data_IF_937261832411
#
_entry.id   IF_937261832411
#
_cell.length_a   1.000
_cell.length_b   1.000
_cell.length_c   1.000
_cell.angle_alpha   90.00
_cell.angle_beta   90.00
_cell.angle_gamma   90.00
#
_symmetry.space_group_name_H-M   'P 1'
#
loop_
_entity.id
_entity.type
_entity.pdbx_description
1 polymer ?
#
# COMPACT_ATOMS: atom_id res chain seq x y z
N UNK A 1 -25.52 31.31 13.91
CA UNK A 1 -24.78 30.93 13.60
C UNK A 1 -23.80 29.88 14.81
N UNK A 2 -24.22 28.42 14.82
CA UNK A 2 -23.90 27.32 15.11
C UNK A 2 -22.15 26.93 14.42
N UNK A 3 -21.15 26.53 15.34
CA UNK A 3 -19.75 26.37 14.90
C UNK A 3 -19.70 25.00 15.17
N UNK A 4 -19.10 24.17 14.89
CA UNK A 4 -18.36 22.71 15.03
C UNK A 4 -19.18 21.42 13.80
N UNK A 5 -19.09 21.89 12.95
CA UNK A 5 -19.38 20.41 12.32
C UNK A 5 -18.19 19.59 11.71
N UNK A 6 -17.45 19.50 12.83
CA UNK A 6 -16.04 18.58 12.88
C UNK A 6 -16.49 17.15 13.60
N UNK A 7 -17.25 16.34 12.22
CA UNK A 7 -17.11 14.89 12.41
C UNK A 7 -16.50 14.27 13.26
N UNK A 8 -17.13 13.72 13.82
CA UNK A 8 -16.48 12.81 15.46
C UNK A 8 -15.78 11.57 14.62
N UNK A 9 -14.04 11.86 14.88
CA UNK A 9 -13.03 11.09 14.64
C UNK A 9 -13.09 9.78 14.41
N UNK A 10 -14.33 9.51 15.78
CA UNK A 10 -14.80 8.00 15.68
C UNK A 10 -16.09 7.47 14.56
N UNK A 11 -16.72 8.09 14.41
CA UNK A 11 -17.89 8.51 13.24
C UNK A 11 -16.69 8.67 12.32
N UNK A 12 -16.24 9.12 11.49
CA UNK A 12 -15.70 9.04 10.53
C UNK A 12 -14.83 7.63 10.85
N UNK A 13 -14.09 7.15 11.59
CA UNK A 13 -13.17 6.03 11.35
C UNK A 13 -14.39 4.67 11.03
N UNK A 14 -15.79 4.66 11.66
CA UNK A 14 -16.18 4.03 11.58
C UNK A 14 -17.24 3.72 10.35
N UNK A 15 -17.31 4.83 9.57
CA UNK A 15 -18.02 4.99 8.06
C UNK A 15 -16.50 4.41 7.11
N UNK A 16 -15.45 4.74 7.46
CA UNK A 16 -14.12 3.99 7.09
C UNK A 16 -14.20 2.38 6.85
N UNK A 17 -14.13 2.31 8.31
CA UNK A 17 -14.45 0.77 8.54
C UNK A 17 -15.07 0.05 7.81
N UNK A 18 -16.67 0.60 7.57
CA UNK A 18 -17.51 -0.04 6.99
C UNK A 18 -17.61 0.14 5.04
N UNK A 19 -16.46 1.19 4.75
CA UNK A 19 -16.28 0.91 3.18
C UNK A 19 -15.41 -0.11 3.03
N UNK A 20 -15.57 -0.13 1.22
CA UNK A 20 -14.85 -1.02 0.32
C UNK A 20 -12.98 -0.96 0.74
N UNK A 21 -12.50 0.31 1.02
CA UNK A 21 -11.45 0.51 1.91
C UNK A 21 -11.06 -0.13 3.10
N UNK A 22 -12.31 0.11 3.69
CA UNK A 22 -12.20 -0.50 5.30
C UNK A 22 -11.55 -2.20 5.36
N UNK A 23 -12.61 -2.60 4.18
CA UNK A 23 -12.55 -4.01 4.28
C UNK A 23 -10.90 -4.44 3.41
N UNK A 24 -10.41 -3.82 2.71
CA UNK A 24 -9.10 -3.56 1.94
C UNK A 24 -8.00 -3.44 3.26
N UNK A 25 -7.92 -2.48 3.78
CA UNK A 25 -7.12 -2.02 4.87
C UNK A 25 -6.97 -3.03 6.28
N UNK A 26 -8.20 -3.64 6.48
CA UNK A 26 -8.46 -4.88 6.95
C UNK A 26 -7.94 -6.08 7.30
N UNK A 27 -7.46 -6.47 5.79
CA UNK A 27 -6.79 -7.62 4.96
C UNK A 27 -5.25 -7.22 5.44
N UNK A 28 -4.22 -7.94 6.64
CA UNK A 28 -2.78 -7.51 6.37
C UNK A 28 -2.00 -7.61 5.23
N UNK A 29 -2.30 -8.93 4.21
CA UNK A 29 -2.13 -8.73 2.98
C UNK A 29 -2.09 -8.43 2.42
N UNK A 30 -3.34 -7.74 2.07
CA UNK A 30 -3.84 -6.49 0.66
C UNK A 30 -3.51 -5.14 1.73
N UNK A 31 -3.31 -4.91 2.75
CA UNK A 31 -2.72 -3.70 2.90
C UNK A 31 -1.52 -3.56 2.81
N UNK A 32 -0.72 -4.75 3.15
CA UNK A 32 1.11 -4.64 2.34
C UNK A 32 1.27 -4.43 1.06
N UNK A 33 0.44 -4.98 -0.08
CA UNK A 33 0.79 -4.91 -1.03
C UNK A 33 0.30 -3.47 -1.68
N UNK A 34 -0.48 -3.20 -1.14
CA UNK A 34 -0.80 -1.61 -1.19
C UNK A 34 -0.24 -0.85 -1.23
N UNK A 35 0.64 -0.93 0.34
CA UNK A 35 1.57 -0.19 0.64
C UNK A 35 3.05 -0.24 -0.41
N UNK A 36 3.19 -1.62 -0.62
CA UNK A 36 4.69 -1.69 -1.68
C UNK A 36 4.25 -0.98 -3.07
N UNK A 37 3.41 -1.16 -3.53
CA UNK A 37 2.42 -0.90 -4.83
C UNK A 37 2.75 0.78 -4.94
N UNK A 38 2.82 1.76 -3.61
CA UNK A 38 2.47 2.74 -3.38
C UNK A 38 4.24 3.64 -3.37
N UNK A 39 4.82 2.51 -2.56
CA UNK A 39 6.34 2.52 -2.85
C UNK A 39 6.72 2.84 -4.10
N UNK A 40 6.20 1.35 -4.58
CA UNK A 40 6.97 1.30 -6.03
C UNK A 40 6.43 2.21 -7.05
N UNK A 41 5.76 3.46 -6.66
CA UNK A 41 5.08 4.34 -7.96
C UNK A 41 5.60 5.89 -7.05
N UNK A 42 6.59 6.22 -6.18
CA UNK A 42 7.23 6.72 -5.22
C UNK A 42 8.17 7.42 -6.83
N UNK A 43 8.40 8.99 -6.39
CA UNK A 43 8.93 9.88 -7.22
C UNK A 43 10.90 10.03 -6.75
N UNK A 44 10.58 9.62 -5.55
CA UNK A 44 12.08 9.11 -4.96
C UNK A 44 12.63 7.79 -5.41
N UNK A 45 14.15 8.17 -5.87
CA UNK A 45 13.97 6.64 -6.68
C UNK A 45 14.70 5.79 -5.54
N UNK A 46 14.94 5.80 -4.21
CA UNK A 46 15.04 4.76 -3.88
C UNK A 46 14.19 4.28 -2.58
N UNK A 47 12.90 5.33 -2.59
CA UNK A 47 11.85 4.46 -2.23
C UNK A 47 11.09 3.85 -3.33
N UNK A 48 11.33 3.94 -4.57
CA UNK A 48 10.82 3.50 -5.65
C UNK A 48 11.57 1.96 -5.61
N UNK A 49 12.70 1.81 -6.06
CA UNK A 49 13.56 0.69 -6.26
C UNK A 49 13.37 -0.04 -4.77
N UNK A 50 13.00 0.22 -3.57
CA UNK A 50 12.62 -0.37 -2.08
C UNK A 50 11.03 -1.14 -2.61
N UNK A 51 10.15 -0.53 -2.71
CA UNK A 51 8.95 -0.87 -3.27
C UNK A 51 8.41 -1.95 -4.38
N UNK A 52 9.92 -1.39 -5.51
CA UNK A 52 9.46 -2.66 -6.71
C UNK A 52 9.83 -3.86 -5.85
N UNK A 53 10.95 -3.97 -5.41
CA UNK A 53 11.97 -5.08 -4.31
C UNK A 53 10.44 -5.54 -3.83
N UNK A 54 10.25 -5.05 -2.49
CA UNK A 54 8.76 -5.52 -1.81
C UNK A 54 7.63 -5.93 -2.39
N UNK A 55 7.25 -5.36 -3.39
CA UNK A 55 5.75 -5.22 -4.63
C UNK A 55 6.50 -7.27 -5.56
N UNK A 56 7.39 -6.85 -5.75
CA UNK A 56 8.14 -8.10 -6.80
C UNK A 56 8.31 -9.70 -6.00
N UNK A 57 8.15 -9.60 -3.95
CA UNK A 57 8.86 -10.03 -3.24
C UNK A 57 10.53 -10.74 -3.37
N UNK A 58 11.39 -9.68 -4.23
CA UNK A 58 12.18 -10.09 -4.15
C UNK A 58 13.04 -9.83 -2.90
N UNK A 59 12.72 -9.18 -2.29
CA UNK A 59 12.81 -9.21 -0.65
C UNK A 59 11.92 -9.15 0.34
N UNK A 60 12.09 -9.19 1.64
CA UNK A 60 11.13 -9.16 2.51
C UNK A 60 10.85 -8.28 3.04
N UNK A 61 10.26 -7.81 4.06
CA UNK A 61 9.83 -6.43 4.93
C UNK A 61 11.14 -6.13 5.58
N UNK A 62 11.29 -7.61 6.27
CA UNK A 62 12.83 -7.98 7.74
C UNK A 62 13.94 -7.35 7.55
N UNK A 63 14.87 -7.69 5.43
CA UNK A 63 15.57 -7.59 5.36
C UNK A 63 15.55 -6.36 4.84
N UNK A 64 15.04 -5.70 4.39
CA UNK A 64 14.80 -3.75 4.38
C UNK A 64 15.36 -3.49 5.87
N UNK A 65 14.49 -3.54 6.98
CA UNK A 65 15.28 -3.42 7.92
C UNK A 65 16.82 -3.72 8.68
N UNK A 66 17.08 -4.66 8.27
CA UNK A 66 18.68 -5.53 8.34
C UNK A 66 19.72 -4.49 7.58
N UNK A 67 19.44 -4.23 6.00
CA UNK A 67 20.12 -3.67 5.64
C UNK A 67 20.78 -2.22 6.21
N UNK A 68 22.07 -2.11 6.44
CA UNK A 68 22.36 -0.50 6.84
C UNK A 68 22.00 0.44 5.74
N UNK A 69 21.98 0.17 4.12
CA UNK A 69 21.58 1.03 3.67
C UNK A 69 20.10 1.76 3.67
N UNK A 70 19.66 1.07 3.90
CA UNK A 70 17.82 1.46 4.30
C UNK A 70 17.52 1.61 5.55
N UNK A 71 18.21 1.69 6.43
CA UNK A 71 18.06 1.93 7.88
C UNK A 71 17.62 3.27 7.91
N UNK A 72 18.30 4.13 7.86
CA UNK A 72 18.22 5.95 7.85
C UNK A 72 16.71 6.14 6.85
N UNK A 73 16.77 5.48 5.63
CA UNK A 73 15.62 5.44 4.85
C UNK A 73 14.06 5.37 5.63
N UNK A 74 14.31 4.20 6.62
CA UNK A 74 12.76 3.51 7.27
C UNK A 74 12.94 4.51 8.31
N UNK A 75 13.68 4.65 9.12
CA UNK A 75 14.10 5.98 10.63
C UNK A 75 13.36 7.18 9.62
N UNK A 76 13.76 7.61 8.92
CA UNK A 76 12.88 9.07 8.32
C UNK A 76 11.96 8.49 8.38
N UNK A 77 11.31 8.10 7.10
CA UNK A 77 10.03 7.32 6.97
C UNK A 77 8.96 7.37 8.34
N UNK A 78 9.28 6.58 9.00
CA UNK A 78 8.57 6.63 10.56
C UNK A 78 8.55 8.23 11.38
N UNK A 79 9.56 9.20 10.92
CA UNK A 79 9.63 10.38 11.88
C UNK A 79 8.56 11.17 10.96
N UNK A 80 8.58 10.83 9.82
CA UNK A 80 7.72 11.58 8.80
C UNK A 80 6.04 11.17 9.35
N UNK A 81 6.35 10.12 9.20
CA UNK A 81 4.60 9.43 9.81
C UNK A 81 4.28 9.80 10.91
N UNK A 82 4.81 9.91 11.81
CA UNK A 82 4.65 10.26 13.24
C UNK A 82 4.04 12.17 13.14
N UNK A 83 4.64 13.00 11.64
CA UNK A 83 4.57 14.02 11.96
C UNK A 83 2.78 14.67 10.80
N UNK A 84 2.38 13.26 10.70
CA UNK A 84 1.56 13.10 9.47
C UNK A 84 -0.03 14.03 10.30
N UNK A 85 -0.33 15.02 9.74
CA UNK A 85 -1.50 15.69 10.27
C UNK A 85 -2.61 14.60 9.53
N UNK A 86 -3.53 13.83 11.02
CA UNK A 86 -4.41 13.23 10.79
C UNK A 86 -5.45 13.99 10.14
N UNK A 87 -5.98 15.05 10.72
CA UNK A 87 -6.94 16.01 10.41
C UNK A 87 -7.14 16.88 8.81
N UNK A 88 -5.85 17.01 8.38
CA UNK A 88 -5.57 17.47 7.23
C UNK A 88 -5.64 16.15 6.16
N UNK A 89 -5.51 14.76 6.91
CA UNK A 89 -5.34 13.74 6.07
C UNK A 89 -7.37 13.56 5.73
N UNK A 90 -7.88 13.73 6.75
CA UNK A 90 -9.28 13.32 6.60
C UNK A 90 -9.89 14.34 5.82
N UNK A 91 -9.71 15.35 5.79
CA UNK A 91 -10.22 16.58 4.92
C UNK A 91 -9.82 15.97 3.40
N UNK A 92 -8.67 15.57 2.86
CA UNK A 92 -8.20 15.03 1.69
C UNK A 92 -8.97 13.99 1.81
N UNK A 93 -9.50 12.91 2.28
CA UNK A 93 -9.68 11.55 1.71
C UNK A 93 -11.68 11.72 1.99
N UNK A 94 -12.33 12.66 2.67
CA UNK A 94 -13.43 13.32 2.36
C UNK A 94 -14.09 14.10 0.77
N UNK A 95 -12.52 14.91 0.56
CA UNK A 95 -12.60 15.73 -0.73
C UNK A 95 -12.50 14.49 -1.64
N UNK A 96 -11.61 13.41 -1.43
CA UNK A 96 -11.56 12.09 -2.44
C UNK A 96 -12.78 11.63 -2.64
N UNK A 97 -13.41 10.97 -1.40
CA UNK A 97 -14.96 10.39 -1.42
C UNK A 97 -16.19 11.59 -2.19
N UNK A 98 -15.80 12.54 -1.94
CA UNK A 98 -16.73 13.25 -2.64
C UNK A 98 -16.87 13.30 -4.39
N UNK A 99 -15.40 13.53 -4.38
CA UNK A 99 -15.69 13.23 -6.03
C UNK A 99 -15.52 11.67 -6.93
N UNK A 100 -15.57 11.43 -5.86
CA UNK A 100 -16.11 9.72 -6.54
C UNK A 100 -14.99 8.87 -7.27
N UNK A 101 -13.54 9.49 -7.36
CA UNK A 101 -12.39 9.45 -7.49
C UNK A 101 -12.60 7.95 -6.33
N UNK A 102 -12.57 7.60 -5.39
CA UNK A 102 -12.28 6.28 -4.67
C UNK A 102 -13.20 5.27 -5.53
N UNK A 103 -14.11 5.43 -6.20
CA UNK A 103 -14.80 4.06 -6.72
C UNK A 103 -14.47 3.43 -7.83
N UNK A 104 -13.33 4.40 -8.78
CA UNK A 104 -12.89 3.96 -9.95
C UNK A 104 -12.12 2.72 -10.21
N UNK A 105 -11.15 2.78 -9.31
CA UNK A 105 -9.85 2.29 -9.49
C UNK A 105 -10.17 0.48 -8.75
N UNK A 106 -10.36 -0.04 -7.39
CA UNK A 106 -10.60 -0.95 -6.93
C UNK A 106 -11.67 -1.78 -8.07
N UNK A 107 -12.52 -1.72 -9.07
CA UNK A 107 -13.06 -2.82 -9.70
C UNK A 107 -12.00 -2.90 -10.83
N UNK A 108 -11.37 -2.22 -11.04
CA UNK A 108 -10.03 -2.50 -11.83
C UNK A 108 -9.56 -3.33 -11.60
N UNK A 109 -8.43 -3.43 -10.05
CA UNK A 109 -7.59 -4.04 -9.31
C UNK A 109 -8.29 -5.32 -9.25
N UNK A 110 -9.77 -5.01 -8.84
CA UNK A 110 -10.33 -6.72 -8.55
C UNK A 110 -10.38 -7.50 -9.90
N UNK A 111 -10.81 -7.49 -11.32
CA UNK A 111 -10.98 -8.13 -11.91
C UNK A 111 -9.31 -8.12 -13.09
N UNK A 112 -8.59 -7.66 -12.69
CA UNK A 112 -7.03 -8.12 -13.23
C UNK A 112 -6.23 -9.37 -12.55
N UNK A 113 -6.84 -9.35 -11.08
CA UNK A 113 -6.14 -10.34 -10.07
C UNK A 113 -7.33 -12.07 -10.53
N UNK A 114 -8.30 -11.84 -10.76
CA UNK A 114 -8.77 -12.97 -11.72
C UNK A 114 -8.01 -14.56 -12.60
N UNK A 115 -7.43 -14.02 -12.94
CA UNK A 115 -6.53 -14.83 -13.81
C UNK A 115 -4.98 -14.98 -13.42
N UNK A 116 -4.97 -15.65 -12.40
CA UNK A 116 -3.44 -16.72 -12.19
C UNK A 116 -3.35 -17.03 -13.30
N UNK A 117 -2.36 -16.84 -14.30
CA UNK A 117 -1.64 -17.51 -15.26
C UNK A 117 -0.96 -18.87 -14.22
N UNK A 118 -1.84 -19.63 -15.12
CA UNK A 118 -0.94 -21.12 -14.99
C UNK A 118 0.13 -21.33 -15.22
N UNK A 119 1.34 -21.46 -13.97
CA UNK A 119 3.42 -21.73 -14.47
C UNK A 119 3.31 -22.48 -15.40
N UNK A 120 3.67 -21.89 -16.61
CA UNK A 120 4.16 -22.42 -17.22
C UNK A 120 5.69 -22.99 -16.88
N UNK A 121 5.85 -24.26 -16.73
CA UNK A 121 7.31 -25.35 -15.83
C UNK A 121 8.49 -24.03 -16.92
N UNK A 122 9.81 -23.99 -16.01
CA UNK A 122 11.11 -24.31 -16.54
C UNK A 122 11.04 -25.80 -16.95
N UNK A 123 11.71 -26.19 -18.14
CA UNK A 123 12.99 -27.40 -18.60
C UNK A 123 14.18 -26.87 -17.50
N UNK A 124 13.65 -28.13 -17.01
CA UNK A 124 15.58 -28.64 -16.19
C UNK A 124 16.19 -29.14 -17.25
N UNK A 125 17.43 -28.39 -17.92
CA UNK A 125 18.66 -28.75 -18.53
C UNK A 125 19.37 -29.20 -17.44
N UNK A 126 19.91 -30.69 -18.15
CA UNK A 126 21.12 -31.08 -17.79
C UNK A 126 21.73 -31.75 -16.41
N UNK A 127 21.53 -33.01 -16.58
CA UNK A 127 22.17 -34.18 -15.95
C UNK A 127 22.53 -35.39 -16.93
N UNK A 128 23.62 -35.61 -18.00
CA UNK A 128 23.94 -36.90 -18.00
C UNK A 128 25.23 -36.48 -18.24
N UNK A 129 26.27 -36.89 -17.68
CA UNK A 129 27.93 -37.54 -18.26
C UNK A 129 27.84 -38.67 -17.21
N UNK A 130 27.86 -40.03 -18.80
CA UNK A 130 28.84 -40.06 -18.69
C UNK A 130 28.86 -41.32 -19.79
#
# INVERSE_FOLDING_TARGET
MPDDDAADPRELLAAFDASPYGVVLGDDLRRRRLVFEALAQSEDAMTREVGEQLFTGAIEPREVLRSSAYREFVRDALVRGEKMDIKELGVRLDALTRSGALTGDLERDSRAQADPKPGGRRPADGDDRR
#
